data_IF_519833741380
#
_entry.id   IF_519833741380
#
_cell.length_a   1.000
_cell.length_b   1.000
_cell.length_c   1.000
_cell.angle_alpha   90.00
_cell.angle_beta   90.00
_cell.angle_gamma   90.00
#
_symmetry.space_group_name_H-M   'P 1'
#
loop_
_entity.id
_entity.type
_entity.pdbx_description
1 polymer ?
#
# COMPACT_ATOMS: atom_id res chain seq x y z
N UNK A 1 -15.91 -39.65 8.43
CA UNK A 1 -16.82 -39.44 7.31
C UNK A 1 -16.10 -38.47 5.92
N UNK A 2 -15.33 -39.25 5.45
CA UNK A 2 -14.59 -38.26 4.11
C UNK A 2 -15.48 -37.79 3.18
N UNK A 3 -15.72 -36.69 2.85
CA UNK A 3 -16.45 -36.15 1.91
C UNK A 3 -15.27 -35.33 0.41
N UNK A 4 -14.75 -36.20 -0.16
CA UNK A 4 -13.80 -35.94 -1.69
C UNK A 4 -14.60 -35.50 -2.77
N UNK A 5 -14.24 -33.98 -2.63
CA UNK A 5 -14.37 -32.81 -3.21
C UNK A 5 -13.60 -33.24 -4.60
N UNK A 6 -14.31 -33.78 -5.54
CA UNK A 6 -13.73 -33.66 -7.22
C UNK A 6 -13.16 -32.12 -8.04
N UNK A 7 -12.69 -31.86 -8.02
CA UNK A 7 -12.49 -30.58 -8.64
C UNK A 7 -12.57 -31.00 -10.31
N UNK A 8 -13.39 -30.75 -10.91
CA UNK A 8 -12.96 -31.02 -12.03
C UNK A 8 -12.48 -29.78 -13.10
N UNK A 9 -11.19 -29.56 -13.65
CA UNK A 9 -10.76 -28.59 -14.65
C UNK A 9 -11.91 -28.12 -15.74
N UNK A 10 -12.08 -27.22 -16.27
CA UNK A 10 -11.80 -26.90 -17.92
C UNK A 10 -10.98 -26.38 -18.59
N UNK A 11 -10.76 -27.07 -19.71
CA UNK A 11 -9.61 -27.23 -20.20
C UNK A 11 -10.09 -25.63 -21.34
N UNK A 12 -9.65 -24.79 -21.37
CA UNK A 12 -9.92 -23.51 -22.35
C UNK A 12 -8.81 -23.36 -23.58
N UNK A 13 -9.59 -23.61 -24.19
CA UNK A 13 -8.80 -23.66 -26.16
C UNK A 13 -8.37 -22.29 -25.87
N UNK A 14 -7.63 -21.82 -26.94
CA UNK A 14 -6.57 -20.77 -27.58
C UNK A 14 -7.46 -20.30 -28.64
N UNK A 15 -7.72 -18.87 -28.47
CA UNK A 15 -8.18 -18.55 -29.84
C UNK A 15 -7.46 -17.09 -29.86
N UNK A 16 -6.50 -17.31 -31.24
CA UNK A 16 -5.78 -16.53 -31.66
C UNK A 16 -6.17 -15.46 -32.67
N UNK A 17 -6.44 -13.97 -32.59
CA UNK A 17 -6.87 -13.14 -32.80
C UNK A 17 -5.86 -12.21 -33.45
N UNK A 18 -5.26 -12.26 -34.54
CA UNK A 18 -4.32 -11.39 -35.61
C UNK A 18 -5.58 -10.19 -36.06
N UNK A 19 -4.87 -8.91 -35.65
CA UNK A 19 -5.48 -7.43 -36.58
C UNK A 19 -4.17 -6.58 -36.54
N UNK A 20 -3.69 -6.73 -37.66
CA UNK A 20 -2.96 -6.03 -38.54
C UNK A 20 -3.60 -5.00 -38.91
N UNK A 21 -2.94 -3.26 -38.45
CA UNK A 21 -3.50 -2.18 -39.86
C UNK A 21 -3.46 -0.85 -38.48
N UNK A 22 -2.55 -0.23 -39.29
CA UNK A 22 -2.25 0.91 -39.68
C UNK A 22 -2.76 2.34 -38.95
N UNK A 23 -1.33 3.16 -38.93
CA UNK A 23 -1.27 4.57 -39.33
C UNK A 23 -2.32 5.47 -39.31
N UNK A 24 -1.52 6.41 -39.01
CA UNK A 24 -1.25 7.90 -39.22
C UNK A 24 -1.24 9.14 -37.99
N UNK A 25 -0.43 9.89 -37.84
CA UNK A 25 -0.38 11.29 -37.49
C UNK A 25 -0.88 11.99 -38.62
N UNK A 26 -1.43 13.27 -38.12
CA UNK A 26 0.07 14.04 -37.92
C UNK A 26 -0.85 15.23 -36.87
N UNK A 27 0.17 16.20 -36.05
CA UNK A 27 -0.07 17.42 -35.32
C UNK A 27 -0.61 18.65 -36.48
N UNK A 28 -1.25 19.53 -35.86
CA UNK A 28 -0.76 20.94 -35.80
C UNK A 28 -0.87 21.34 -34.40
N UNK A 29 -0.31 22.33 -33.54
CA UNK A 29 -0.87 23.99 -32.71
C UNK A 29 -0.98 24.65 -33.95
N UNK A 30 -1.97 25.68 -32.91
CA UNK A 30 -1.26 26.84 -32.97
C UNK A 30 -1.36 27.40 -31.56
N UNK A 31 -0.49 28.56 -31.38
CA UNK A 31 -0.35 29.92 -30.49
C UNK A 31 -1.71 30.50 -30.54
N UNK A 32 -2.11 30.82 -29.00
CA UNK A 32 -2.19 32.28 -29.03
C UNK A 32 -2.24 33.03 -27.75
N UNK A 33 -1.73 33.85 -27.80
CA UNK A 33 -1.46 34.83 -26.90
C UNK A 33 -2.34 35.69 -26.09
N UNK A 34 -2.24 35.80 -25.10
CA UNK A 34 -3.57 36.81 -24.24
C UNK A 34 -3.35 36.87 -22.70
N UNK A 35 -2.65 37.98 -22.81
CA UNK A 35 -2.45 38.88 -21.17
C UNK A 35 -3.46 40.07 -21.73
N UNK A 36 -4.22 40.38 -20.73
CA UNK A 36 -4.09 41.71 -19.44
C UNK A 36 -4.47 41.25 -17.96
N UNK A 37 -4.01 41.92 -17.38
CA UNK A 37 -4.36 42.47 -16.17
C UNK A 37 -5.58 42.74 -15.79
N UNK A 38 -6.17 42.94 -14.62
CA UNK A 38 -7.00 43.35 -13.78
C UNK A 38 -6.94 43.51 -12.74
N UNK A 39 -6.52 44.07 -11.73
CA UNK A 39 -7.02 44.41 -10.13
C UNK A 39 -8.10 44.30 -10.22
N UNK A 40 -8.41 43.81 -8.52
CA UNK A 40 -9.85 44.45 -7.55
C UNK A 40 -9.40 43.65 -6.37
N UNK A 41 -9.26 44.53 -5.55
CA UNK A 41 -9.04 44.79 -4.24
C UNK A 41 -10.18 44.64 -3.46
N UNK A 42 -10.82 43.82 -2.40
CA UNK A 42 -12.25 43.38 -1.39
C UNK A 42 -11.58 42.28 -0.67
N UNK A 43 -11.26 43.09 0.13
CA UNK A 43 -11.60 42.20 1.70
C UNK A 43 -13.16 43.13 2.29
N UNK A 44 -14.27 41.71 2.60
CA UNK A 44 -14.48 42.21 3.64
C UNK A 44 -14.66 40.81 4.82
N UNK A 45 -13.88 40.73 5.92
CA UNK A 45 -15.05 40.29 7.49
C UNK A 45 -15.76 38.92 7.26
N UNK A 46 -15.01 38.41 7.82
CA UNK A 46 -15.63 37.64 9.42
C UNK A 46 -17.21 37.58 9.24
N UNK A 47 -17.84 35.60 9.30
CA UNK A 47 -18.55 35.23 10.07
C UNK A 47 -18.37 33.90 10.09
N UNK A 48 -18.05 33.55 11.76
CA UNK A 48 -17.60 32.24 11.94
C UNK A 48 -19.34 31.60 12.08
N UNK A 49 -19.49 30.25 11.88
CA UNK A 49 -20.17 29.67 12.06
C UNK A 49 -20.26 27.79 11.58
N UNK A 50 -19.87 27.22 12.73
CA UNK A 50 -19.74 25.85 13.03
C UNK A 50 -20.50 25.50 12.16
N UNK A 51 -19.68 24.06 11.57
CA UNK A 51 -20.59 23.03 11.49
C UNK A 51 -19.76 22.03 10.80
N UNK A 52 -20.04 20.54 10.41
CA UNK A 52 -19.93 19.95 11.45
C UNK A 52 -18.43 18.99 11.13
N UNK A 53 -17.83 17.76 11.81
CA UNK A 53 -16.88 16.86 11.38
C UNK A 53 -16.79 16.66 10.17
N UNK A 54 -16.35 16.42 9.25
CA UNK A 54 -15.82 16.26 7.99
C UNK A 54 -14.49 15.31 8.42
N UNK A 55 -14.74 14.12 8.31
CA UNK A 55 -13.84 13.50 8.72
C UNK A 55 -12.99 13.52 7.20
N UNK A 56 -12.12 14.70 6.98
CA UNK A 56 -11.07 14.76 5.55
C UNK A 56 -9.67 14.02 6.21
N UNK A 57 -10.13 12.60 5.18
CA UNK A 57 -8.63 12.44 4.93
C UNK A 57 -8.06 13.48 4.40
N UNK A 58 -6.60 12.92 5.36
CA UNK A 58 -5.15 14.51 5.19
C UNK A 58 -4.58 14.21 4.06
N UNK A 59 -5.13 14.41 2.54
CA UNK A 59 -4.21 14.11 1.60
C UNK A 59 -3.17 15.89 1.45
N UNK A 60 -2.38 15.43 2.26
CA UNK A 60 -1.33 16.61 1.90
C UNK A 60 0.26 15.39 1.41
N UNK A 61 0.41 16.02 0.51
CA UNK A 61 1.64 15.50 -0.26
C UNK A 61 3.18 15.63 1.39
N UNK A 62 2.63 14.13 1.39
CA UNK A 62 3.99 14.21 2.16
C UNK A 62 5.71 14.64 1.25
N UNK A 63 5.83 15.44 1.26
CA UNK A 63 7.60 15.57 0.93
C UNK A 63 8.35 15.35 1.64
N UNK A 64 9.31 14.93 1.10
CA UNK A 64 10.57 13.91 2.20
C UNK A 64 10.97 14.04 3.53
N UNK A 65 10.81 13.50 4.48
CA UNK A 65 10.44 13.99 5.78
C UNK A 65 9.89 14.35 6.73
N UNK A 66 8.25 14.58 6.01
CA UNK A 66 7.32 14.33 6.68
C UNK A 66 6.84 13.83 7.95
N UNK A 67 6.27 14.19 9.19
CA UNK A 67 5.90 13.42 10.44
C UNK A 67 4.18 13.42 10.20
N UNK A 68 3.45 12.42 10.67
CA UNK A 68 2.30 12.10 9.79
C UNK A 68 1.44 11.61 11.31
N UNK A 69 0.92 12.02 11.71
CA UNK A 69 0.10 11.19 13.26
C UNK A 69 -0.88 10.67 12.86
N UNK A 70 -1.69 9.43 12.65
CA UNK A 70 -2.49 8.84 12.62
C UNK A 70 -3.35 8.35 14.25
N UNK A 71 -4.60 8.30 14.09
CA UNK A 71 -5.48 8.20 15.26
C UNK A 71 -6.74 6.87 14.33
N UNK A 72 -7.25 5.77 15.40
CA UNK A 72 -7.73 4.91 15.38
C UNK A 72 -9.03 5.37 13.74
N UNK A 73 -8.92 4.00 12.88
CA UNK A 73 -9.85 4.45 11.75
C UNK A 73 -9.89 6.12 11.39
N UNK A 74 -8.63 6.32 10.81
CA UNK A 74 -8.00 7.97 10.29
C UNK A 74 -6.84 6.41 8.87
N UNK A 75 -7.16 7.17 8.06
CA UNK A 75 -6.37 6.41 6.79
C UNK A 75 -4.90 7.45 6.13
N UNK A 76 -4.12 6.99 5.64
CA UNK A 76 -3.09 7.94 4.72
C UNK A 76 -2.81 7.17 4.07
N UNK A 77 -2.61 7.45 2.43
CA UNK A 77 -1.60 6.88 1.21
C UNK A 77 -0.87 7.57 0.78
N UNK A 78 0.09 6.97 0.54
CA UNK A 78 1.62 7.16 -0.15
C UNK A 78 0.88 7.27 -1.50
N UNK A 79 0.93 8.05 -2.11
CA UNK A 79 1.06 7.78 -3.74
C UNK A 79 1.91 8.64 -4.39
N UNK A 80 3.51 9.02 -3.64
CA UNK A 80 4.57 9.53 -4.28
C UNK A 80 5.22 8.71 -4.29
N UNK A 81 6.07 8.39 -5.41
CA UNK A 81 6.96 6.95 -5.46
C UNK A 81 8.21 8.09 -5.17
N UNK A 82 9.53 7.15 -4.60
CA UNK A 82 10.20 7.67 -4.17
C UNK A 82 10.53 8.63 -3.15
N UNK A 83 9.56 8.71 -2.08
CA UNK A 83 9.04 9.45 -0.92
C UNK A 83 9.85 8.75 0.48
N UNK A 84 10.12 9.22 1.58
CA UNK A 84 10.37 8.67 2.74
C UNK A 84 9.45 9.37 3.91
N UNK A 85 8.60 8.88 4.46
CA UNK A 85 7.80 9.28 5.09
C UNK A 85 7.79 8.24 6.55
N UNK A 86 7.62 9.41 7.94
CA UNK A 86 7.33 8.83 9.41
C UNK A 86 6.14 9.39 9.37
N UNK A 87 5.60 7.82 10.49
CA UNK A 87 4.27 7.91 10.51
C UNK A 87 4.03 7.44 12.13
N UNK A 88 3.01 7.73 13.03
CA UNK A 88 3.21 7.42 14.23
C UNK A 88 1.20 7.18 14.38
N UNK A 89 1.35 6.18 14.97
CA UNK A 89 -0.12 5.52 15.49
C UNK A 89 -0.34 5.45 16.75
N UNK A 90 -1.38 6.61 16.82
CA UNK A 90 -1.47 6.65 18.07
C UNK A 90 -3.01 5.82 18.47
N UNK A 91 -2.23 4.56 18.77
CA UNK A 91 -3.69 3.55 19.05
C UNK A 91 -4.81 3.18 17.81
N UNK A 92 -3.84 3.11 16.66
CA UNK A 92 -4.55 2.53 15.32
C UNK A 92 -4.33 3.84 14.41
N UNK A 93 -5.06 3.08 13.08
CA UNK A 93 -4.81 3.92 11.77
C UNK A 93 -4.44 3.09 10.75
N UNK A 94 -4.52 3.56 9.66
CA UNK A 94 -4.47 2.50 8.25
C UNK A 94 -3.46 3.28 7.63
N UNK A 95 -2.51 2.75 6.86
CA UNK A 95 -1.36 3.41 6.03
C UNK A 95 -1.33 2.86 4.59
N UNK A 96 -2.02 2.82 3.71
CA UNK A 96 -1.54 2.71 2.27
C UNK A 96 -0.63 3.01 1.38
N UNK A 97 0.42 1.90 1.15
CA UNK A 97 1.44 2.51 0.31
C UNK A 97 1.00 1.92 -0.93
N UNK A 98 0.45 3.00 -2.19
CA UNK A 98 0.04 2.59 -3.31
C UNK A 98 1.13 3.19 -4.23
N UNK A 99 2.25 2.85 -4.14
CA UNK A 99 3.59 3.56 -5.49
C UNK A 99 4.39 2.41 -5.21
N UNK A 100 5.87 3.14 -5.79
CA UNK A 100 6.79 2.07 -5.59
C UNK A 100 7.85 3.06 -5.39
N UNK A 101 9.25 2.44 -4.63
CA UNK A 101 10.49 2.65 -3.93
C UNK A 101 10.34 3.55 -3.05
N UNK A 102 9.31 3.76 -2.23
CA UNK A 102 9.07 4.94 -1.14
C UNK A 102 9.79 3.87 0.51
N UNK A 103 9.92 4.51 1.49
CA UNK A 103 10.44 4.25 2.33
C UNK A 103 9.57 4.86 3.58
N UNK A 104 8.62 4.00 4.47
CA UNK A 104 7.76 4.30 5.67
C UNK A 104 8.36 3.66 7.07
N UNK A 105 8.39 4.56 8.00
CA UNK A 105 8.97 4.38 9.03
C UNK A 105 7.68 4.52 9.84
N UNK A 106 7.35 3.52 11.09
CA UNK A 106 5.67 3.54 12.16
C UNK A 106 6.15 3.61 13.28
N UNK A 107 5.44 4.31 13.88
CA UNK A 107 5.99 4.14 15.14
C UNK A 107 4.66 4.04 16.13
N UNK A 108 4.03 3.04 17.31
CA UNK A 108 3.23 2.65 17.86
C UNK A 108 2.10 1.91 17.09
N UNK A 109 1.41 1.61 17.41
CA UNK A 109 0.29 0.36 17.18
C UNK A 109 -0.59 0.79 15.79
N UNK A 110 -0.08 0.45 14.60
CA UNK A 110 -1.08 0.70 13.76
C UNK A 110 -2.18 -0.51 13.30
N UNK A 111 -3.32 0.13 12.90
CA UNK A 111 -4.84 -0.99 12.58
C UNK A 111 -3.74 -1.32 11.13
N UNK A 112 -4.08 -1.42 10.18
CA UNK A 112 -3.32 -1.70 8.72
C UNK A 112 -2.44 -1.42 7.94
N UNK A 113 -1.65 -2.14 7.58
CA UNK A 113 -0.52 -1.52 6.78
C UNK A 113 -0.66 -2.54 5.45
N UNK A 114 -0.90 -1.93 4.43
CA UNK A 114 -1.14 -2.52 3.55
C UNK A 114 0.05 -2.10 2.19
N UNK A 115 0.02 -2.35 1.40
CA UNK A 115 1.47 -2.58 0.49
C UNK A 115 0.89 -2.66 -0.99
N UNK A 116 0.80 -1.50 -1.88
CA UNK A 116 0.06 -2.36 -3.09
C UNK A 116 0.85 -1.41 -3.84
N UNK A 117 2.51 -1.94 -4.26
CA UNK A 117 3.69 -1.25 -5.07
C UNK A 117 4.66 -2.08 -5.33
N UNK A 118 5.30 -1.91 -5.74
CA UNK A 118 7.03 -2.30 -6.05
C UNK A 118 8.23 -1.66 -5.48
N UNK A 119 8.89 -2.58 -4.88
CA UNK A 119 10.39 -1.76 -3.93
C UNK A 119 10.09 -1.16 -2.84
N UNK A 120 8.84 -1.11 -1.87
CA UNK A 120 8.69 -0.33 -0.92
C UNK A 120 9.77 -0.74 0.18
N UNK A 121 10.22 0.10 1.10
CA UNK A 121 10.60 -0.67 2.18
C UNK A 121 10.29 -0.11 3.04
N UNK A 122 9.41 -0.19 4.53
CA UNK A 122 8.91 -0.63 5.77
C UNK A 122 9.29 -0.98 6.88
N UNK A 123 9.50 -0.34 7.91
CA UNK A 123 9.96 -0.45 8.93
C UNK A 123 9.31 0.16 10.34
N UNK A 124 8.79 -1.17 11.17
CA UNK A 124 8.42 0.16 12.79
C UNK A 124 8.21 -1.38 13.78
N UNK A 125 7.14 -0.66 14.56
CA UNK A 125 7.12 -1.38 15.38
C UNK A 125 5.64 -2.22 15.07
N UNK A 126 4.57 -1.98 15.79
CA UNK A 126 3.72 -2.85 15.92
C UNK A 126 2.20 -2.30 14.75
N UNK A 127 1.61 -3.58 14.13
CA UNK A 127 0.06 -3.61 13.35
C UNK A 127 -0.60 -4.50 13.57
N UNK A 128 -1.99 -4.10 13.30
CA UNK A 128 -3.00 -5.59 13.63
C UNK A 128 -2.46 -6.29 12.67
N UNK A 129 -2.55 -5.93 11.50
CA UNK A 129 -2.18 -6.67 9.92
C UNK A 129 -1.28 -6.27 9.43
N UNK A 130 -0.63 -6.42 8.25
CA UNK A 130 0.16 -6.71 7.12
C UNK A 130 -0.19 -7.50 6.16
N UNK A 131 -0.86 -6.02 4.84
CA UNK A 131 -0.66 -7.11 3.83
C UNK A 131 0.36 -6.78 2.96
N UNK A 132 0.62 -7.10 1.80
CA UNK A 132 1.77 -7.33 0.72
C UNK A 132 1.00 -7.43 -0.46
N UNK A 133 0.30 -6.78 -1.67
CA UNK A 133 0.64 -6.81 -2.89
C UNK A 133 1.20 -6.44 -3.59
N UNK A 134 2.55 -7.13 -4.31
CA UNK A 134 3.45 -6.14 -5.36
C UNK A 134 4.70 -7.10 -5.65
N UNK A 135 5.54 -6.18 -5.55
CA UNK A 135 7.52 -7.26 -6.00
C UNK A 135 7.90 -6.28 -4.96
N UNK A 136 9.14 -7.42 -4.49
CA UNK A 136 10.53 -6.70 -4.22
C UNK A 136 10.27 -5.84 -3.05
N UNK A 137 9.42 -5.92 -2.06
CA UNK A 137 8.78 -5.48 -1.09
C UNK A 137 9.99 -5.68 0.09
N UNK A 138 10.27 -4.77 1.51
CA UNK A 138 10.95 -4.92 2.47
C UNK A 138 9.64 -4.59 3.84
N UNK A 139 9.23 -5.35 4.47
CA UNK A 139 8.83 -5.20 5.69
C UNK A 139 9.39 -5.41 7.02
N UNK A 140 9.71 -4.66 7.85
CA UNK A 140 10.09 -5.24 9.43
C UNK A 140 9.28 -4.39 10.25
N UNK A 141 8.53 -5.54 10.69
CA UNK A 141 7.87 -4.79 12.34
C UNK A 141 8.38 -6.05 13.36
N UNK A 142 7.42 -5.45 14.68
CA UNK A 142 7.79 -5.93 15.49
C UNK A 142 6.72 -7.46 15.76
N UNK A 143 5.77 -6.71 15.73
CA UNK A 143 4.60 -7.84 16.28
C UNK A 143 3.41 -7.02 15.27
N UNK A 144 2.80 -8.00 14.61
CA UNK A 144 2.07 -8.32 13.18
C UNK A 144 1.05 -9.55 13.81
N UNK A 145 -0.37 -9.64 14.19
CA UNK A 145 -0.90 -10.93 14.10
C UNK A 145 -0.81 -11.38 13.40
N UNK A 146 -1.03 -10.92 12.48
CA UNK A 146 -1.48 -11.20 10.80
C UNK A 146 -0.92 -10.87 9.52
N UNK A 147 -0.22 -11.55 8.70
CA UNK A 147 0.55 -11.40 7.49
C UNK A 147 -0.08 -11.98 6.24
N UNK A 148 -0.45 -11.19 5.44
CA UNK A 148 -0.84 -12.28 3.89
C UNK A 148 0.37 -10.86 3.08
N UNK A 149 0.47 -12.10 2.03
CA UNK A 149 1.90 -11.53 0.84
C UNK A 149 1.14 -12.19 -0.20
N UNK A 150 0.81 -11.47 -1.18
CA UNK A 150 0.40 -11.90 -2.25
C UNK A 150 1.33 -11.41 -3.31
N UNK A 151 2.58 -11.91 -3.94
CA UNK A 151 3.23 -11.51 -4.70
C UNK A 151 4.37 -12.23 -5.29
N UNK A 152 5.50 -11.32 -5.37
CA UNK A 152 6.79 -11.87 -6.02
C UNK A 152 8.23 -11.18 -5.58
N UNK A 153 9.00 -11.60 -4.52
CA UNK A 153 10.39 -11.72 -4.52
C UNK A 153 10.09 -10.45 -2.80
N UNK A 154 8.72 -10.48 -2.46
CA UNK A 154 8.72 -10.03 -0.97
C UNK A 154 9.61 -10.34 -0.10
N UNK A 155 10.02 -9.71 1.08
CA UNK A 155 10.63 -10.28 2.68
C UNK A 155 10.09 -9.16 3.59
N UNK A 156 9.70 -10.24 4.42
CA UNK A 156 9.04 -9.93 5.39
C UNK A 156 9.79 -10.35 7.04
N UNK A 157 9.85 -9.14 7.72
CA UNK A 157 10.20 -9.82 9.08
C UNK A 157 9.89 -9.25 10.74
N UNK A 158 9.51 -10.45 11.28
CA UNK A 158 8.46 -9.79 12.35
C UNK A 158 9.40 -10.56 13.58
N UNK A 159 9.23 -10.17 14.75
CA UNK A 159 9.12 -10.57 15.94
C UNK A 159 8.52 -11.57 16.55
N UNK A 160 6.76 -10.70 15.98
CA UNK A 160 6.11 -12.18 16.81
C UNK A 160 4.74 -12.01 16.03
N UNK A 161 4.13 -13.22 15.49
CA UNK A 161 2.81 -13.08 14.53
C UNK A 161 2.34 -14.77 14.73
N UNK A 162 1.06 -14.43 14.54
CA UNK A 162 0.04 -15.73 15.07
C UNK A 162 -0.39 -16.32 13.83
N UNK A 163 -0.63 -15.55 12.30
CA UNK A 163 -1.11 -16.12 11.27
C UNK A 163 -0.57 -15.68 10.13
N UNK A 164 -0.05 -16.68 9.11
CA UNK A 164 0.75 -16.45 7.76
C UNK A 164 0.35 -16.91 6.81
N UNK A 165 -0.32 -15.99 5.94
CA UNK A 165 -0.36 -16.20 4.52
C UNK A 165 0.53 -15.85 3.50
N UNK A 166 0.70 -17.04 2.85
CA UNK A 166 1.92 -16.22 1.41
C UNK A 166 1.29 -17.20 0.58
N UNK A 167 0.92 -15.90 -0.29
CA UNK A 167 0.91 -16.85 -2.05
C UNK A 167 1.88 -16.04 -2.97
N UNK A 168 2.29 -16.69 -4.01
CA UNK A 168 3.00 -16.59 -5.47
C UNK A 168 4.11 -17.06 -5.02
N UNK A 169 5.41 -16.63 -5.77
CA UNK A 169 6.76 -16.69 -5.83
C UNK A 169 7.87 -16.11 -5.02
N UNK A 170 8.80 -16.69 -4.95
CA UNK A 170 9.82 -16.32 -3.94
C UNK A 170 9.80 -15.54 -2.77
N UNK A 171 8.51 -15.43 -2.08
CA UNK A 171 8.56 -14.72 -0.46
C UNK A 171 9.54 -15.51 0.06
N UNK A 172 9.84 -14.03 1.20
CA UNK A 172 10.70 -14.96 2.30
C UNK A 172 9.95 -14.34 3.47
N UNK A 173 9.32 -15.00 4.45
CA UNK A 173 8.87 -14.46 5.63
C UNK A 173 9.19 -14.83 6.66
N UNK A 174 9.89 -14.22 8.04
CA UNK A 174 10.52 -14.71 9.10
C UNK A 174 10.05 -14.38 10.31
N UNK A 175 9.91 -14.87 11.27
CA UNK A 175 9.58 -14.56 12.91
C UNK A 175 10.06 -15.24 13.52
N UNK A 176 10.01 -14.59 14.90
CA UNK A 176 11.55 -14.70 15.78
C UNK A 176 10.35 -15.72 16.82
N UNK A 177 9.21 -15.17 17.49
CA UNK A 177 8.15 -15.90 18.51
C UNK A 177 7.03 -16.18 17.84
N UNK A 178 6.15 -16.70 18.29
CA UNK A 178 4.32 -16.79 18.01
C UNK A 178 4.85 -18.64 17.69
N UNK A 179 3.22 -19.46 17.46
CA UNK A 179 3.50 -20.35 17.12
C UNK A 179 2.34 -20.17 15.76
N UNK A 180 2.69 -19.81 14.87
CA UNK A 180 1.90 -19.08 13.40
C UNK A 180 1.04 -20.64 13.07
N UNK A 181 0.03 -20.25 12.96
CA UNK A 181 -1.14 -21.05 11.62
C UNK A 181 -0.11 -20.21 10.66
N UNK A 182 0.28 -21.84 8.90
CA UNK A 182 0.99 -21.06 8.47
C UNK A 182 0.43 -21.65 7.16
N UNK A 183 0.24 -21.18 5.91
CA UNK A 183 -0.85 -21.06 4.96
C UNK A 183 0.38 -20.78 3.86
N UNK A 184 0.51 -21.49 2.62
CA UNK A 184 1.56 -21.07 1.89
C UNK A 184 1.44 -21.72 0.65
N UNK A 185 1.09 -21.37 -0.65
CA UNK A 185 0.74 -21.48 -2.11
C UNK A 185 2.07 -20.80 -3.62
N UNK A 186 2.71 -21.68 -4.04
CA UNK A 186 3.28 -21.29 -4.59
C UNK A 186 4.83 -21.66 -4.14
N UNK A 187 5.87 -20.73 -4.69
CA UNK A 187 7.01 -21.14 -4.14
C UNK A 187 8.01 -19.85 -3.15
N UNK A 188 7.58 -19.96 -2.21
CA UNK A 188 7.37 -19.59 -0.97
C UNK A 188 8.70 -19.85 0.50
N UNK A 189 9.11 -19.28 0.80
CA UNK A 189 9.85 -19.56 2.35
C UNK A 189 9.14 -19.28 3.59
N UNK A 190 8.75 -19.76 4.88
CA UNK A 190 8.72 -19.14 5.99
C UNK A 190 9.32 -19.64 7.05
N UNK A 191 9.89 -19.07 8.07
CA UNK A 191 11.22 -19.90 8.76
C UNK A 191 10.90 -18.91 10.09
N UNK A 192 10.87 -19.32 11.24
CA UNK A 192 11.77 -18.84 12.40
C UNK A 192 12.72 -18.61 12.36
N UNK A 193 13.50 -17.72 13.11
CA UNK A 193 14.25 -17.20 13.05
C UNK A 193 15.04 -17.88 14.53
#
# INVERSE_FOLDING_TARGET
MYRNFRITAPVLVAGLAVITGCTAAPAPSPEETGTPSSTSVGTPENTSTASPTDLSASTAPAGSGATITLSRGQEHKITEANTSVSITCSGGGDIDVETSGSSVQTTGQCEDIDIQGNGNTVSGEDAESLEIEGSNNEATLSNVPDIDVDGTANTVGVEETRDIDVEGENNTVTYTSGDPVIETEGTNSVAAR
#
